data_IF_229074560585
#
_entry.id   IF_229074560585
#
_cell.length_a   1.000
_cell.length_b   1.000
_cell.length_c   1.000
_cell.angle_alpha   90.00
_cell.angle_beta   90.00
_cell.angle_gamma   90.00
#
_symmetry.space_group_name_H-M   'P 1'
#
loop_
_entity.id
_entity.type
_entity.pdbx_description
1 polymer ?
#
# COMPACT_ATOMS: atom_id res chain seq x y z
N UNK A 1 13.60 -3.49 0.84
CA UNK A 1 12.35 -2.57 0.77
C UNK A 1 11.72 -3.10 2.17
N UNK A 2 10.84 -2.43 2.85
CA UNK A 2 9.78 -2.58 3.90
C UNK A 2 8.56 -2.22 3.30
N UNK A 3 7.60 -3.04 3.43
CA UNK A 3 6.34 -3.04 2.85
C UNK A 3 5.27 -2.95 3.97
N UNK A 4 4.04 -2.24 3.63
CA UNK A 4 3.01 -2.99 4.92
C UNK A 4 2.70 -4.25 5.49
N UNK A 5 2.76 -4.96 4.48
CA UNK A 5 2.64 -6.83 4.65
C UNK A 5 3.44 -7.29 5.71
N UNK A 6 4.48 -6.38 5.81
CA UNK A 6 5.15 -7.01 7.28
C UNK A 6 4.81 -7.00 8.69
N UNK A 7 3.38 -6.18 8.34
CA UNK A 7 2.71 -5.87 9.74
C UNK A 7 1.69 -7.65 9.90
N UNK A 8 1.74 -8.11 8.75
CA UNK A 8 0.01 -9.49 9.02
C UNK A 8 1.01 -10.16 9.93
N UNK A 9 2.04 -10.74 9.76
CA UNK A 9 3.21 -11.98 10.85
C UNK A 9 2.52 -11.45 12.28
N UNK A 10 3.37 -10.15 13.06
CA UNK A 10 3.13 -10.18 14.22
C UNK A 10 1.42 -9.75 14.45
N UNK A 11 0.75 -9.04 13.67
CA UNK A 11 -0.69 -9.22 13.71
C UNK A 11 -1.37 -10.71 14.07
N UNK A 12 -0.84 -11.27 13.57
CA UNK A 12 -1.32 -12.85 13.45
C UNK A 12 -0.97 -13.45 14.45
N UNK A 13 0.18 -13.17 15.06
CA UNK A 13 0.35 -13.57 16.42
C UNK A 13 -0.32 -12.73 17.33
N UNK A 14 -0.40 -11.39 17.45
CA UNK A 14 -0.90 -10.88 18.70
C UNK A 14 -2.68 -11.46 18.59
N UNK A 15 -2.85 -12.09 17.50
CA UNK A 15 -4.11 -12.47 17.20
C UNK A 15 -4.65 -13.61 18.33
N UNK A 16 -3.53 -14.26 18.04
CA UNK A 16 -3.72 -15.93 18.93
C UNK A 16 -3.09 -15.72 20.69
N UNK A 17 -3.07 -14.60 20.91
CA UNK A 17 -2.57 -14.43 22.06
C UNK A 17 -3.87 -14.13 23.07
N UNK A 18 -3.86 -15.37 24.13
CA UNK A 18 -4.91 -15.35 25.15
C UNK A 18 -5.85 -14.80 25.71
N UNK A 19 -5.41 -13.50 25.49
CA UNK A 19 -5.72 -12.46 26.68
C UNK A 19 -7.82 -11.97 26.50
N UNK A 20 -8.41 -11.80 26.92
CA UNK A 20 -9.76 -12.27 26.78
C UNK A 20 -10.25 -10.33 26.64
N UNK A 21 -9.37 -9.72 26.28
CA UNK A 21 -10.06 -8.15 25.59
C UNK A 21 -8.67 -7.72 25.44
N UNK A 22 -8.60 -7.53 23.74
CA UNK A 22 -7.02 -6.99 23.11
C UNK A 22 -7.75 -5.91 22.56
N UNK A 23 -6.90 -4.57 22.34
CA UNK A 23 -7.01 -3.68 21.41
C UNK A 23 -5.46 -3.83 20.64
N UNK A 24 -5.48 -4.39 19.49
CA UNK A 24 -4.62 -4.31 18.69
C UNK A 24 -4.55 -2.81 17.24
N UNK A 25 -3.47 -1.66 18.07
CA UNK A 25 -3.16 -0.94 16.53
C UNK A 25 -1.88 -1.16 16.07
N UNK A 26 -2.84 -1.45 14.72
CA UNK A 26 -1.28 -1.22 13.47
C UNK A 26 -1.31 0.38 12.90
N UNK A 27 0.25 0.37 12.58
CA UNK A 27 0.22 2.03 12.10
C UNK A 27 0.86 1.55 10.71
N UNK A 28 -0.01 1.97 9.38
CA UNK A 28 0.90 1.78 8.24
C UNK A 28 1.62 3.01 7.93
N UNK A 29 2.43 2.46 6.95
CA UNK A 29 3.11 4.00 5.62
C UNK A 29 1.85 4.25 5.01
N UNK A 30 0.96 3.11 4.41
CA UNK A 30 0.01 3.68 3.00
C UNK A 30 0.61 3.99 2.25
N UNK A 31 -0.38 5.02 1.85
CA UNK A 31 0.46 6.04 0.66
C UNK A 31 1.29 7.31 0.80
N UNK A 32 2.31 7.27 2.01
CA UNK A 32 2.74 8.29 2.06
C UNK A 32 3.83 8.32 0.79
N UNK A 33 4.31 9.65 1.15
CA UNK A 33 4.97 10.27 -0.17
C UNK A 33 6.13 9.81 -0.75
N UNK A 34 6.77 9.71 -2.15
CA UNK A 34 6.95 8.81 -2.64
C UNK A 34 6.76 7.71 -2.92
N UNK A 35 5.74 7.90 -3.38
CA UNK A 35 4.89 6.32 -3.39
C UNK A 35 5.40 5.04 -4.82
N UNK A 36 6.04 5.28 -5.19
CA UNK A 36 6.96 4.03 -5.62
C UNK A 36 7.87 2.80 -4.83
N UNK A 37 7.88 3.64 -3.31
CA UNK A 37 8.34 2.97 -2.53
C UNK A 37 7.33 2.59 -1.84
N UNK A 38 6.41 2.37 -1.73
CA UNK A 38 4.98 1.61 -1.16
C UNK A 38 4.81 0.42 -1.65
N UNK A 39 5.22 -0.35 -2.50
CA UNK A 39 4.65 -1.66 -3.76
C UNK A 39 5.96 -2.14 -4.27
N UNK A 40 6.47 -3.27 -4.68
CA UNK A 40 6.96 -4.10 -5.05
C UNK A 40 7.28 -3.32 -6.27
N UNK A 41 8.37 -3.98 -6.72
CA UNK A 41 9.18 -2.84 -8.25
C UNK A 41 8.39 -3.64 -9.48
N UNK A 42 7.74 -4.60 -9.42
CA UNK A 42 6.62 -5.74 -10.23
C UNK A 42 5.36 -5.82 -10.28
N UNK A 43 4.83 -4.54 -9.20
CA UNK A 43 3.47 -4.24 -8.83
C UNK A 43 2.43 -3.03 -9.35
N UNK A 44 3.64 -2.18 -10.35
CA UNK A 44 3.16 -1.18 -10.88
C UNK A 44 1.93 -1.67 -12.11
N UNK A 45 0.85 -1.70 -11.70
CA UNK A 45 -0.28 -1.70 -12.34
C UNK A 45 -0.52 -1.03 -13.70
N UNK A 46 -0.33 0.32 -13.11
CA UNK A 46 -0.56 1.78 -13.55
C UNK A 46 0.44 2.45 -14.28
N UNK A 47 1.51 1.57 -14.33
CA UNK A 47 3.11 2.08 -14.97
C UNK A 47 2.79 2.71 -16.18
N UNK A 48 2.54 3.81 -16.88
CA UNK A 48 2.42 4.42 -17.93
C UNK A 48 1.27 4.21 -18.37
N UNK A 49 0.01 4.11 -17.84
CA UNK A 49 -1.28 4.16 -17.97
C UNK A 49 -1.47 5.91 -18.29
N UNK A 50 -2.24 6.01 -19.06
CA UNK A 50 -2.72 7.38 -19.45
C UNK A 50 -4.53 7.46 -19.45
N UNK A 51 -5.22 6.14 -18.94
CA UNK A 51 -6.33 6.45 -18.83
C UNK A 51 -7.29 6.99 -17.74
N UNK A 52 -8.12 7.69 -17.77
CA UNK A 52 -9.18 8.46 -16.50
C UNK A 52 -7.50 9.31 -15.56
N UNK A 53 -7.17 9.75 -16.38
CA UNK A 53 -5.32 10.84 -16.17
C UNK A 53 -5.93 12.24 -16.64
N UNK A 54 -5.88 13.23 -15.63
CA UNK A 54 -6.37 14.56 -16.10
C UNK A 54 -5.49 14.98 -17.00
N UNK A 55 -5.96 16.12 -18.06
CA UNK A 55 -5.09 16.62 -19.46
C UNK A 55 -3.86 16.94 -18.52
N UNK A 56 -3.03 17.20 -19.45
CA UNK A 56 -1.72 17.94 -18.97
C UNK A 56 -0.59 17.85 -18.08
N UNK A 57 -0.29 16.89 -17.73
CA UNK A 57 0.60 16.32 -16.78
C UNK A 57 1.80 15.75 -17.09
N UNK A 58 2.82 16.75 -17.02
CA UNK A 58 4.61 16.10 -17.43
C UNK A 58 4.59 14.52 -17.55
N UNK A 59 5.65 14.26 -17.99
CA UNK A 59 5.88 12.79 -17.76
C UNK A 59 6.23 12.24 -16.32
N UNK A 60 6.92 13.38 -15.41
CA UNK A 60 7.63 13.17 -14.17
C UNK A 60 5.88 13.08 -12.93
N UNK A 61 4.83 14.06 -13.68
CA UNK A 61 3.73 14.14 -12.80
C UNK A 61 2.84 12.94 -12.89
N UNK A 62 2.87 12.54 -14.04
CA UNK A 62 1.85 11.09 -14.87
C UNK A 62 3.13 10.01 -14.13
N UNK A 63 4.18 9.78 -13.83
CA UNK A 63 4.82 8.73 -13.38
C UNK A 63 4.10 9.05 -11.47
N UNK A 64 4.46 9.41 -11.06
CA UNK A 64 4.03 10.14 -9.52
C UNK A 64 2.53 10.14 -9.34
N UNK A 65 2.06 10.40 -10.11
CA UNK A 65 0.25 10.19 -10.35
C UNK A 65 0.11 8.31 -10.14
N UNK A 66 0.91 7.88 -11.61
CA UNK A 66 0.57 6.58 -11.34
C UNK A 66 1.02 5.46 -10.27
N UNK A 67 2.02 6.26 -9.77
CA UNK A 67 2.90 5.31 -8.69
C UNK A 67 1.94 5.60 -7.19
N UNK A 68 0.89 6.77 -7.53
CA UNK A 68 -0.06 7.12 -6.15
C UNK A 68 -1.08 6.04 -6.38
N UNK A 69 -1.27 5.57 -7.44
CA UNK A 69 -3.12 4.86 -7.40
C UNK A 69 -2.18 2.95 -7.50
N UNK A 70 -0.70 2.98 -7.47
CA UNK A 70 -0.49 1.53 -7.23
C UNK A 70 -0.01 1.45 -6.05
N UNK A 71 0.02 2.22 -4.90
CA UNK A 71 0.45 2.61 -4.00
C UNK A 71 -1.20 2.49 -2.95
N UNK A 72 -1.73 3.07 -3.68
CA UNK A 72 -3.28 2.77 -3.49
C UNK A 72 -3.76 1.14 -3.20
N UNK A 73 -3.63 0.50 -4.87
CA UNK A 73 -3.87 -0.83 -5.02
C UNK A 73 -3.11 -1.81 -3.56
N UNK A 74 -1.97 -1.63 -3.37
CA UNK A 74 -1.23 -2.35 -2.56
C UNK A 74 -1.81 -2.14 -1.54
N UNK A 75 -2.26 -0.87 -0.76
CA UNK A 75 -2.92 -0.71 0.45
C UNK A 75 -4.10 -1.47 0.53
N UNK A 76 -4.69 -1.48 -0.87
CA UNK A 76 -6.12 -1.77 -0.47
C UNK A 76 -5.48 -3.61 -0.22
N UNK A 77 -4.35 -4.43 -0.94
CA UNK A 77 -4.24 -5.76 -1.00
C UNK A 77 -3.99 -5.88 0.89
N UNK A 78 -2.93 -4.60 1.42
CA UNK A 78 -2.92 -5.34 3.11
C UNK A 78 -3.88 -4.96 3.74
N UNK A 79 -5.25 -4.02 3.53
CA UNK A 79 -5.93 -3.80 4.59
C UNK A 79 -7.00 -4.78 4.65
N UNK A 80 -7.54 -5.51 3.06
CA UNK A 80 -8.14 -6.70 2.85
C UNK A 80 -7.50 -8.16 2.79
N UNK A 81 -6.58 -7.89 3.48
CA UNK A 81 -6.58 -9.81 3.68
C UNK A 81 -7.18 -9.74 4.90
N UNK A 82 -7.68 -11.74 4.64
CA UNK A 82 -8.23 -11.73 5.55
C UNK A 82 -7.28 -12.05 7.16
N UNK A 83 -8.11 -11.76 8.25
CA UNK A 83 -7.77 -12.86 9.25
C UNK A 83 -7.13 -13.82 9.57
#
# INVERSE_FOLDING_TARGET
MKYDTNVLKPFQDVLNDPAPKKLIIVHLLGTHIKYKYRYPENQGKFDGNTDHVPPGLSAEELESYNDYDNANLYNDHVVGQPD
#
